data_IF_856029803783
#
_entry.id   IF_856029803783
#
_cell.length_a   1.000
_cell.length_b   1.000
_cell.length_c   1.000
_cell.angle_alpha   90.00
_cell.angle_beta   90.00
_cell.angle_gamma   90.00
#
_symmetry.space_group_name_H-M   'P 1'
#
loop_
_entity.id
_entity.type
_entity.pdbx_description
1 polymer ?
#
# COMPACT_ATOMS: atom_id res chain seq x y z
N UNK A 1 -4.59 43.19 -24.77
CA UNK A 1 -4.98 43.50 -24.23
C UNK A 1 -6.36 43.56 -23.82
N UNK A 2 -7.40 42.76 -22.77
CA UNK A 2 -8.70 42.77 -22.64
C UNK A 2 -8.89 43.72 -21.94
N UNK A 3 -10.56 44.54 -22.01
CA UNK A 3 -10.90 45.66 -21.52
C UNK A 3 -10.82 45.29 -19.82
N UNK A 4 -10.67 44.67 -18.94
CA UNK A 4 -10.59 44.15 -17.86
C UNK A 4 -9.24 43.98 -16.98
N UNK A 5 -7.96 44.01 -17.35
CA UNK A 5 -6.80 44.39 -16.54
C UNK A 5 -6.02 43.38 -15.84
N UNK A 6 -6.97 42.37 -16.31
CA UNK A 6 -6.08 40.84 -15.06
C UNK A 6 -5.31 40.67 -16.18
N UNK A 7 -3.88 40.54 -15.75
CA UNK A 7 -2.99 39.42 -16.11
C UNK A 7 -3.13 38.28 -16.11
N UNK A 8 -3.27 37.49 -16.56
CA UNK A 8 -3.74 35.38 -16.31
C UNK A 8 -2.38 35.69 -15.66
N UNK A 9 -2.34 34.17 -15.08
CA UNK A 9 -1.33 34.45 -14.40
C UNK A 9 -0.54 33.61 -15.11
N UNK A 10 -0.91 32.66 -16.40
CA UNK A 10 0.06 32.55 -17.19
C UNK A 10 0.61 33.23 -18.15
N UNK A 11 0.52 34.75 -18.53
CA UNK A 11 0.73 35.38 -19.06
C UNK A 11 2.16 36.27 -18.21
N UNK A 12 2.09 35.89 -17.30
CA UNK A 12 3.45 36.49 -15.76
C UNK A 12 4.29 35.47 -16.39
N UNK A 13 3.90 34.05 -16.00
CA UNK A 13 5.26 33.35 -16.91
C UNK A 13 5.80 33.23 -17.72
N UNK A 14 5.13 33.40 -18.84
CA UNK A 14 5.82 33.51 -19.89
C UNK A 14 6.31 34.87 -20.58
N UNK A 15 5.90 35.79 -19.44
CA UNK A 15 7.35 36.89 -19.70
C UNK A 15 7.96 37.01 -18.97
N UNK A 16 8.37 36.10 -17.85
CA UNK A 16 9.32 36.17 -17.17
C UNK A 16 10.32 35.03 -18.31
N UNK A 17 10.21 33.89 -18.55
CA UNK A 17 11.14 33.35 -19.55
C UNK A 17 11.32 34.19 -20.91
N UNK A 18 10.85 34.89 -21.01
CA UNK A 18 10.74 35.57 -22.57
C UNK A 18 12.32 37.09 -22.46
N UNK A 19 12.31 37.38 -21.35
CA UNK A 19 13.77 38.46 -21.09
C UNK A 19 14.68 37.90 -20.17
N UNK A 20 15.91 38.14 -21.09
CA UNK A 20 17.17 37.52 -19.81
C UNK A 20 17.25 38.27 -18.84
N UNK A 21 16.39 38.29 -17.78
CA UNK A 21 16.92 38.73 -16.51
C UNK A 21 16.33 37.39 -15.41
N UNK A 22 17.44 36.42 -16.14
CA UNK A 22 16.93 35.06 -15.72
C UNK A 22 18.02 34.45 -14.20
N UNK A 23 18.22 35.52 -13.57
CA UNK A 23 19.27 34.59 -12.41
C UNK A 23 18.80 35.65 -11.02
N UNK A 24 17.78 36.74 -11.18
CA UNK A 24 16.84 36.65 -9.64
C UNK A 24 15.76 36.13 -8.89
N UNK A 25 15.21 35.50 -9.67
CA UNK A 25 13.53 34.48 -9.39
C UNK A 25 13.84 33.45 -8.90
N UNK A 26 14.94 32.88 -9.08
CA UNK A 26 15.11 30.88 -8.53
C UNK A 26 15.51 30.83 -7.45
N UNK A 27 15.36 32.02 -6.17
CA UNK A 27 15.83 32.09 -5.32
C UNK A 27 14.41 32.08 -3.98
N UNK A 28 13.09 32.14 -4.72
CA UNK A 28 12.37 32.10 -3.81
C UNK A 28 10.93 31.25 -4.11
N UNK A 29 11.46 30.08 -4.86
CA UNK A 29 10.58 29.17 -4.42
C UNK A 29 10.45 28.36 -3.20
N UNK A 30 9.73 28.37 -2.40
CA UNK A 30 9.46 27.66 -1.24
C UNK A 30 9.01 26.05 -1.63
N UNK A 31 9.67 25.26 -0.53
CA UNK A 31 8.89 23.83 -0.99
C UNK A 31 7.42 24.00 -1.57
N UNK A 32 6.61 24.83 -0.80
CA UNK A 32 5.36 24.77 -1.35
C UNK A 32 4.82 25.04 -2.86
N UNK A 33 6.03 25.96 -3.24
CA UNK A 33 5.94 26.08 -4.89
C UNK A 33 6.08 24.76 -6.15
N UNK A 34 7.25 24.21 -5.45
CA UNK A 34 8.36 23.02 -6.10
C UNK A 34 6.83 21.76 -5.65
N UNK A 35 6.04 22.07 -4.74
CA UNK A 35 4.83 20.63 -3.89
C UNK A 35 3.61 20.97 -5.26
N UNK A 36 3.40 22.17 -5.51
CA UNK A 36 2.69 22.52 -6.36
C UNK A 36 3.15 22.21 -7.95
N UNK A 37 4.26 22.21 -8.33
CA UNK A 37 4.34 22.12 -10.18
C UNK A 37 4.68 20.08 -9.69
N UNK A 38 4.67 19.90 -8.83
CA UNK A 38 5.01 18.01 -8.58
C UNK A 38 3.09 17.93 -8.71
N UNK A 39 2.22 18.63 -8.19
CA UNK A 39 0.87 18.39 -8.10
C UNK A 39 0.55 18.10 -9.68
N UNK A 40 0.90 19.22 -10.87
CA UNK A 40 -0.06 18.50 -12.08
C UNK A 40 1.01 16.92 -12.55
N UNK A 41 1.82 16.82 -11.89
CA UNK A 41 2.65 15.31 -12.26
C UNK A 41 2.10 14.38 -11.66
N UNK A 42 1.43 14.30 -10.18
CA UNK A 42 0.63 13.63 -9.97
C UNK A 42 -0.31 13.20 -10.47
N UNK A 43 -1.02 14.08 -10.51
CA UNK A 43 -2.31 14.52 -10.92
C UNK A 43 -2.41 13.61 -12.28
N UNK A 44 -1.57 13.90 -12.99
CA UNK A 44 -0.94 13.21 -14.57
C UNK A 44 -0.58 11.68 -14.10
N UNK A 45 -0.13 11.34 -13.40
CA UNK A 45 0.07 9.71 -13.01
C UNK A 45 -1.29 8.87 -12.40
N UNK A 46 -1.91 9.20 -12.33
CA UNK A 46 -3.60 9.23 -12.38
C UNK A 46 -3.40 8.73 -9.86
N UNK A 47 -4.46 8.04 -9.99
CA UNK A 47 -4.57 7.47 -7.97
C UNK A 47 -3.28 6.19 -8.20
N UNK A 48 -2.68 6.46 -7.03
CA UNK A 48 -2.13 5.87 -6.45
C UNK A 48 -2.95 4.82 -5.17
N UNK A 49 -2.41 3.92 -4.79
CA UNK A 49 -2.56 3.15 -3.51
C UNK A 49 -1.81 2.10 -2.73
N UNK A 50 -1.35 2.88 -1.56
CA UNK A 50 -0.55 2.44 -0.27
C UNK A 50 -1.36 1.46 0.68
N UNK A 51 -0.98 -0.05 0.55
CA UNK A 51 -1.70 -0.93 1.65
C UNK A 51 -0.52 -1.02 2.70
N UNK A 52 -0.94 -0.85 3.76
CA UNK A 52 -0.74 -1.11 4.98
C UNK A 52 -0.57 -2.78 5.34
N UNK A 53 -0.14 -3.73 4.79
CA UNK A 53 -0.54 -5.20 5.61
C UNK A 53 0.18 -5.51 6.96
N UNK A 54 -0.97 -5.81 7.42
CA UNK A 54 -0.58 -6.13 9.17
C UNK A 54 -0.39 -7.59 9.23
N UNK A 55 0.66 -8.27 8.51
CA UNK A 55 0.67 -9.51 8.29
C UNK A 55 0.51 -10.66 9.69
N UNK A 56 -0.89 -11.52 9.34
CA UNK A 56 -1.06 -12.10 10.79
C UNK A 56 -2.08 -11.64 11.43
N UNK A 57 -3.15 -10.83 10.77
CA UNK A 57 -4.82 -10.84 11.46
C UNK A 57 -4.91 -10.36 12.59
N UNK A 58 -4.94 -8.78 12.49
CA UNK A 58 -4.73 -7.86 13.60
C UNK A 58 -5.93 -8.20 14.60
N UNK A 59 -5.36 -8.46 16.21
CA UNK A 59 -6.63 -8.61 16.82
C UNK A 59 -7.64 -7.33 17.07
N UNK A 60 -8.77 -7.34 16.75
CA UNK A 60 -10.08 -6.04 16.66
C UNK A 60 -9.87 -5.36 18.22
N UNK A 61 -9.97 -6.21 19.11
CA UNK A 61 -9.75 -6.28 20.76
C UNK A 61 -8.44 -5.05 20.78
N UNK A 62 -7.48 -5.39 20.55
CA UNK A 62 -6.20 -4.33 21.08
C UNK A 62 -5.97 -3.44 19.78
N UNK A 63 -6.74 -3.40 18.75
CA UNK A 63 -6.75 -2.61 17.66
C UNK A 63 -8.41 -1.45 18.00
N UNK A 64 -9.28 -1.78 17.04
CA UNK A 64 -9.68 -0.47 16.29
C UNK A 64 -10.89 -0.75 16.73
N UNK A 65 -11.56 -1.91 17.76
CA UNK A 65 -13.05 -2.33 18.22
C UNK A 65 -13.00 -2.80 19.57
N UNK A 66 -12.22 -2.33 20.94
CA UNK A 66 -11.92 -3.12 21.90
C UNK A 66 -13.21 -3.54 22.87
N UNK A 67 -14.48 -3.44 22.46
CA UNK A 67 -15.50 -4.05 23.19
C UNK A 67 -15.12 -3.94 24.81
N UNK A 68 -15.01 -2.45 25.50
CA UNK A 68 -15.23 -2.55 26.69
C UNK A 68 -16.44 -3.17 27.35
N UNK A 69 -16.14 -3.82 28.32
CA UNK A 69 -16.93 -4.39 29.27
C UNK A 69 -17.40 -5.44 28.83
N UNK A 70 -17.12 -6.15 27.68
CA UNK A 70 -17.24 -7.58 27.87
C UNK A 70 -16.13 -8.52 28.22
N UNK A 71 -16.62 -9.50 28.40
CA UNK A 71 -15.92 -10.56 29.16
C UNK A 71 -14.46 -10.83 27.71
N UNK A 72 -14.53 -10.69 26.69
CA UNK A 72 -13.82 -10.59 25.64
C UNK A 72 -12.81 -9.66 25.35
N UNK A 73 -13.18 -8.35 25.99
CA UNK A 73 -12.06 -7.34 26.07
C UNK A 73 -10.33 -7.65 26.13
N UNK A 74 -10.28 -8.56 26.86
CA UNK A 74 -8.44 -8.14 27.61
C UNK A 74 -7.93 -7.26 28.53
N UNK A 75 -6.91 -7.21 28.09
CA UNK A 75 -6.50 -5.78 28.61
C UNK A 75 -6.24 -5.07 28.18
N UNK A 76 -6.85 -4.35 27.24
CA UNK A 76 -6.73 -3.01 26.43
C UNK A 76 -7.40 -2.35 27.40
N UNK A 77 -7.15 -1.26 27.34
CA UNK A 77 -8.13 0.09 28.00
C UNK A 77 -8.76 0.89 26.38
N UNK A 78 -9.92 0.91 26.37
CA UNK A 78 -10.54 1.63 25.38
C UNK A 78 -10.64 3.65 25.84
N UNK A 79 -9.89 4.40 24.92
CA UNK A 79 -9.64 5.43 24.64
C UNK A 79 -10.27 5.89 23.64
N UNK A 80 -11.34 7.13 24.08
CA UNK A 80 -11.88 8.43 23.43
C UNK A 80 -11.40 8.99 21.77
N UNK A 81 -11.70 8.66 21.00
CA UNK A 81 -10.68 9.13 19.92
C UNK A 81 -11.51 10.72 19.16
N UNK A 82 -11.11 10.66 18.27
CA UNK A 82 -11.57 12.46 18.07
C UNK A 82 -13.03 12.47 17.21
N UNK A 83 -13.75 10.94 17.04
CA UNK A 83 -15.02 11.26 16.98
C UNK A 83 -15.68 10.80 17.84
N UNK A 84 -16.63 11.41 18.66
CA UNK A 84 -17.54 11.36 19.76
C UNK A 84 -18.58 9.78 19.79
N UNK A 85 -18.23 9.35 20.23
CA UNK A 85 -19.14 8.28 20.77
C UNK A 85 -18.00 6.32 20.39
N UNK A 86 -16.65 7.13 19.76
CA UNK A 86 -16.21 6.17 18.86
C UNK A 86 -14.56 5.97 19.83
N UNK A 87 -14.86 4.73 19.88
CA UNK A 87 -13.46 4.24 20.69
C UNK A 87 -12.38 3.21 20.09
N UNK A 88 -10.94 3.34 20.43
CA UNK A 88 -9.90 2.66 20.18
C UNK A 88 -9.46 2.04 21.42
N UNK A 89 -9.02 0.82 21.15
CA UNK A 89 -7.43 0.67 22.39
C UNK A 89 -6.74 1.50 22.32
N UNK A 90 -6.06 1.67 23.57
CA UNK A 90 -5.29 2.76 24.26
C UNK A 90 -3.58 2.97 23.60
N UNK A 91 -3.54 1.27 22.89
CA UNK A 91 -2.45 1.67 22.48
C UNK A 91 -2.07 2.36 20.91
N UNK A 92 -3.45 2.83 20.32
CA UNK A 92 -3.64 3.83 19.21
C UNK A 92 -3.80 5.38 20.04
N UNK A 93 -3.10 5.85 20.20
CA UNK A 93 -3.59 7.44 20.66
C UNK A 93 -3.66 8.09 19.13
N UNK A 94 -2.63 7.73 18.85
CA UNK A 94 -2.24 8.94 17.53
C UNK A 94 -3.48 8.78 15.98
N UNK A 95 -3.61 7.69 16.33
CA UNK A 95 -4.34 7.00 15.02
C UNK A 95 -5.85 7.26 15.43
N UNK A 96 -6.19 7.27 16.78
CA UNK A 96 -7.49 7.55 17.61
C UNK A 96 -7.92 9.42 17.16
N UNK A 97 -6.98 10.04 17.37
CA UNK A 97 -6.56 11.33 16.72
C UNK A 97 -6.70 11.61 15.97
N UNK A 98 -6.81 11.04 14.46
CA UNK A 98 -5.82 10.92 12.64
C UNK A 98 -7.68 10.25 12.75
N UNK A 99 -8.83 9.58 12.82
CA UNK A 99 -9.45 9.10 12.54
C UNK A 99 -10.64 10.06 12.01
N UNK A 100 -10.50 11.52 12.30
CA UNK A 100 -11.40 12.09 10.96
C UNK A 100 -10.59 12.35 9.63
N UNK A 101 -9.51 11.39 9.55
CA UNK A 101 -9.00 11.13 7.45
C UNK A 101 -9.52 9.72 7.70
N UNK A 102 -9.81 8.93 8.46
CA UNK A 102 -10.08 7.66 8.40
C UNK A 102 -11.47 7.42 8.43
N UNK A 103 -11.64 6.12 7.54
CA UNK A 103 -13.22 5.34 7.52
C UNK A 103 -12.69 4.37 8.04
N UNK A 104 -13.32 3.77 9.30
CA UNK A 104 -13.13 2.17 9.90
C UNK A 104 -14.12 1.17 9.05
N UNK A 105 -13.60 0.42 8.39
CA UNK A 105 -15.17 -0.81 8.21
C UNK A 105 -14.66 -1.77 9.53
N UNK A 106 -16.19 -2.02 10.13
CA UNK A 106 -16.16 -3.20 11.62
C UNK A 106 -16.68 -4.29 11.12
N UNK A 107 -17.14 -4.82 9.82
CA UNK A 107 -18.07 -5.76 9.39
C UNK A 107 -17.85 -6.63 9.03
N UNK A 108 -16.29 -6.31 8.38
CA UNK A 108 -15.34 -7.46 7.22
C UNK A 108 -15.72 -9.12 7.56
N UNK A 109 -16.33 -9.76 6.61
CA UNK A 109 -16.46 -11.11 6.74
C UNK A 109 -16.04 -11.91 5.44
N UNK A 110 -15.69 -13.33 5.75
CA UNK A 110 -15.30 -14.18 5.02
C UNK A 110 -15.13 -15.69 5.50
N UNK A 111 -15.44 -16.67 4.54
CA UNK A 111 -15.56 -18.03 4.75
C UNK A 111 -14.04 -18.95 4.76
N UNK A 112 -12.87 -18.24 5.25
CA UNK A 112 -11.75 -17.97 5.11
C UNK A 112 -10.67 -17.41 6.50
N UNK A 113 -10.65 -18.99 7.73
CA UNK A 113 -9.80 -18.68 8.56
C UNK A 113 -8.41 -19.60 8.10
N UNK A 114 -7.77 -19.80 7.44
CA UNK A 114 -6.94 -19.94 7.40
C UNK A 114 -5.43 -18.84 6.50
N UNK A 115 -4.30 -18.87 7.02
CA UNK A 115 -3.71 -17.50 6.82
C UNK A 115 -3.04 -17.82 4.75
N UNK A 116 -2.81 -18.71 4.38
CA UNK A 116 -2.68 -18.93 3.35
C UNK A 116 -3.71 -18.66 2.60
N UNK A 117 -5.00 -19.60 3.00
CA UNK A 117 -5.94 -19.40 1.64
C UNK A 117 -6.87 -17.93 2.16
N UNK A 118 -6.96 -17.32 3.27
CA UNK A 118 -7.24 -15.40 3.59
C UNK A 118 -6.39 -14.62 2.75
N UNK A 119 -5.01 -14.96 2.97
CA UNK A 119 -4.54 -13.75 2.26
C UNK A 119 -4.26 -13.80 1.06
N UNK A 120 -4.57 -14.97 0.68
CA UNK A 120 -4.63 -14.97 -1.23
C UNK A 120 -6.17 -14.63 -1.57
N UNK A 121 -7.04 -14.59 -0.26
CA UNK A 121 -8.25 -14.42 -0.80
C UNK A 121 -8.30 -12.86 -0.69
N UNK A 122 -7.77 -12.05 0.41
CA UNK A 122 -7.55 -10.66 0.48
C UNK A 122 -6.79 -9.95 -0.76
N UNK A 123 -5.75 -10.36 -1.26
CA UNK A 123 -4.72 -10.05 -2.18
C UNK A 123 -5.16 -9.85 -3.61
N UNK A 124 -6.05 -10.89 -3.93
CA UNK A 124 -6.33 -11.21 -5.41
C UNK A 124 -8.45 -11.15 -5.50
N UNK A 125 -8.88 -11.24 -4.20
CA UNK A 125 -10.08 -11.15 -4.38
C UNK A 125 -10.62 -12.99 -4.92
N UNK A 126 -9.70 -13.92 -4.92
CA UNK A 126 -10.71 -15.16 -5.34
C UNK A 126 -9.94 -16.33 -4.47
N UNK A 127 -10.32 -17.42 -3.84
CA UNK A 127 -10.37 -18.33 -3.08
C UNK A 127 -9.12 -19.01 -3.89
N UNK A 128 -8.34 -19.55 -3.09
CA UNK A 128 -7.07 -20.91 -3.50
C UNK A 128 -7.54 -21.52 -4.63
N UNK A 129 -6.90 -21.56 -6.20
CA UNK A 129 -7.53 -21.91 -6.90
C UNK A 129 -5.92 -23.18 -7.09
N UNK A 130 -5.70 -24.16 -7.13
CA UNK A 130 -4.60 -25.12 -7.62
C UNK A 130 -3.94 -24.66 -8.98
N UNK A 131 -5.23 -24.02 -10.00
CA UNK A 131 -5.07 -24.52 -11.58
C UNK A 131 -4.63 -22.96 -11.95
N UNK A 132 -4.94 -22.11 -11.07
CA UNK A 132 -4.96 -20.43 -11.32
C UNK A 132 -3.97 -19.86 -10.12
N UNK A 133 -2.95 -18.95 -10.58
CA UNK A 133 -2.49 -18.83 -9.63
C UNK A 133 -3.18 -17.01 -10.22
N UNK A 134 -3.89 -16.17 -9.28
CA UNK A 134 -4.85 -15.11 -9.45
C UNK A 134 -3.59 -14.40 -8.59
N UNK A 135 -3.76 -12.83 -10.08
CA UNK A 135 -3.10 -12.22 -9.45
C UNK A 135 -3.44 -10.94 -8.14
N UNK A 136 -2.08 -10.66 -7.50
CA UNK A 136 -2.47 -9.17 -6.72
C UNK A 136 -2.76 -8.58 -7.22
N UNK A 137 -3.69 -7.32 -6.15
CA UNK A 137 -4.28 -6.48 -6.41
C UNK A 137 -2.98 -4.98 -7.18
N UNK A 138 -2.00 -5.07 -6.83
CA UNK A 138 -0.81 -4.77 -6.75
C UNK A 138 -0.13 -4.77 -8.21
N UNK A 139 -0.36 -6.20 -8.80
CA UNK A 139 -0.09 -6.51 -9.95
C UNK A 139 -1.23 -6.18 -10.81
N UNK A 140 -2.21 -6.13 -10.78
CA UNK A 140 -3.40 -5.73 -11.19
C UNK A 140 -3.74 -3.94 -11.93
N UNK A 141 -3.34 -3.43 -10.58
CA UNK A 141 -2.41 -1.47 -10.75
C UNK A 141 -1.45 -1.54 -11.84
N UNK A 142 -0.23 -2.67 -11.42
CA UNK A 142 0.67 -2.31 -11.98
C UNK A 142 0.42 -2.94 -13.55
N UNK A 143 -0.28 -3.59 -14.04
CA UNK A 143 -0.89 -3.86 -15.48
C UNK A 143 -1.58 -2.00 -16.06
N UNK A 144 -2.75 -2.13 -15.67
CA UNK A 144 -3.53 -1.03 -15.52
C UNK A 144 -3.04 0.62 -15.90
N UNK A 145 -1.91 1.07 -14.91
CA UNK A 145 -1.48 2.07 -14.99
C UNK A 145 0.39 1.85 -15.64
N UNK A 146 0.48 0.33 -16.24
CA UNK A 146 1.82 0.44 -16.63
C UNK A 146 2.28 1.75 -17.69
N UNK A 147 3.28 2.03 -17.21
CA UNK A 147 4.36 3.65 -17.73
C UNK A 147 5.64 2.46 -18.94
N UNK A 148 5.23 2.45 -19.67
CA UNK A 148 6.70 2.39 -20.72
C UNK A 148 7.73 3.02 -20.73
N UNK A 149 7.69 4.47 -20.20
CA UNK A 149 8.98 5.08 -19.90
C UNK A 149 8.90 5.65 -18.34
N UNK A 150 8.24 5.20 -17.43
CA UNK A 150 8.96 5.42 -16.31
C UNK A 150 9.90 4.57 -16.10
N UNK A 151 11.30 5.00 -14.77
CA UNK A 151 12.35 4.31 -14.17
C UNK A 151 11.65 3.91 -13.21
N UNK A 152 11.06 4.21 -12.40
CA UNK A 152 10.39 3.32 -11.26
C UNK A 152 8.93 2.25 -11.63
N UNK A 153 9.34 1.25 -10.54
CA UNK A 153 8.54 0.03 -10.75
C UNK A 153 6.50 0.46 -10.70
N UNK A 154 6.04 0.03 -11.38
CA UNK A 154 4.40 0.64 -10.59
C UNK A 154 3.84 -0.06 -9.44
N UNK A 155 4.74 -1.16 -9.13
CA UNK A 155 4.50 -2.07 -7.71
C UNK A 155 5.95 -1.96 -7.10
N UNK A 156 5.73 -1.26 -6.14
CA UNK A 156 6.84 -2.08 -4.51
C UNK A 156 6.05 -2.67 -3.56
N UNK A 157 6.91 -3.37 -3.00
CA UNK A 157 6.54 -4.44 -1.62
C UNK A 157 7.64 -3.87 -0.87
N UNK A 158 7.37 -3.66 0.45
CA UNK A 158 8.22 -3.02 1.25
C UNK A 158 8.05 -3.85 2.94
N UNK A 159 9.07 -4.28 2.96
CA UNK A 159 9.39 -5.42 4.19
C UNK A 159 9.24 -6.78 3.29
N UNK A 160 9.22 -7.49 4.30
CA UNK A 160 8.84 -9.02 3.86
C UNK A 160 8.59 -9.62 4.79
N UNK A 161 7.17 -11.03 4.28
CA UNK A 161 6.40 -11.41 5.30
C UNK A 161 7.52 -12.47 6.35
N UNK A 162 6.93 -12.84 7.28
CA UNK A 162 7.77 -13.64 8.25
C UNK A 162 7.74 -15.31 7.51
N UNK A 163 6.76 -15.52 7.26
CA UNK A 163 6.32 -16.64 6.36
C UNK A 163 6.85 -16.60 4.87
N UNK A 164 7.81 -17.31 4.28
CA UNK A 164 8.04 -16.77 2.69
C UNK A 164 6.74 -16.94 1.80
N UNK A 165 5.63 -18.20 2.36
CA UNK A 165 4.88 -18.45 1.35
C UNK A 165 3.76 -17.46 1.13
N UNK A 166 3.77 -16.72 2.39
CA UNK A 166 2.66 -15.01 2.05
C UNK A 166 3.24 -14.18 1.55
N UNK A 167 4.14 -14.53 0.84
CA UNK A 167 4.83 -13.22 -0.24
C UNK A 167 3.67 -13.13 -1.25
N UNK A 168 4.23 -11.77 -2.38
CA UNK A 168 2.96 -11.28 -3.14
C UNK A 168 3.52 -11.71 -4.51
N UNK A 169 3.00 -12.25 -5.47
CA UNK A 169 3.11 -12.31 -7.19
C UNK A 169 2.21 -11.63 -7.90
N UNK A 170 2.32 -11.95 -9.06
CA UNK A 170 1.47 -11.20 -10.46
C UNK A 170 1.03 -12.42 -10.89
N UNK A 171 0.92 -13.25 -10.16
CA UNK A 171 0.14 -15.01 -10.83
C UNK A 171 0.22 -14.93 -12.38
N UNK A 172 -1.10 -14.92 -12.85
CA UNK A 172 -0.66 -15.11 -14.85
C UNK A 172 -1.18 -13.74 -15.44
N UNK A 173 -0.56 -12.70 -14.69
CA UNK A 173 -0.09 -11.72 -15.38
C UNK A 173 1.14 -11.99 -15.71
N UNK A 174 1.80 -12.95 -15.41
CA UNK A 174 3.37 -12.82 -15.72
C UNK A 174 4.31 -11.70 -15.14
N UNK A 175 6.14 -12.02 -14.73
CA UNK A 175 6.71 -11.43 -14.00
C UNK A 175 6.98 -10.14 -14.43
N UNK A 176 6.68 -9.32 -15.67
CA UNK A 176 6.12 -8.07 -16.06
C UNK A 176 5.79 -7.23 -14.75
N UNK A 177 4.69 -7.56 -14.38
CA UNK A 177 4.08 -7.09 -13.21
C UNK A 177 4.17 -7.73 -11.56
N UNK A 178 4.96 -7.95 -11.54
CA UNK A 178 6.06 -9.20 -10.39
C UNK A 178 6.17 -7.41 -9.22
N UNK A 179 6.05 -7.47 -8.21
CA UNK A 179 6.29 -6.27 -7.25
C UNK A 179 7.87 -5.92 -7.43
N UNK A 180 8.22 -4.85 -7.31
CA UNK A 180 9.91 -4.83 -6.52
C UNK A 180 9.71 -4.93 -5.48
N UNK A 181 10.68 -6.11 -4.69
CA UNK A 181 11.00 -6.05 -3.57
C UNK A 181 12.07 -5.61 -3.11
N UNK A 182 11.91 -4.83 -1.55
CA UNK A 182 12.44 -4.05 -0.39
C UNK A 182 12.34 -4.47 0.34
N UNK A 183 13.29 -5.46 1.02
CA UNK A 183 13.14 -6.67 1.74
C UNK A 183 13.25 -5.40 3.44
N UNK A 184 14.29 -4.28 3.33
CA UNK A 184 14.99 -3.32 4.34
C UNK A 184 14.52 -1.79 3.98
N UNK A 185 13.54 -1.31 4.44
CA UNK A 185 13.78 0.72 3.80
C UNK A 185 15.14 1.38 4.52
N UNK A 186 14.87 2.08 3.61
CA UNK A 186 16.32 2.68 3.63
C UNK A 186 17.67 1.97 3.56
N UNK A 187 17.93 0.76 2.87
CA UNK A 187 18.47 0.37 2.33
C UNK A 187 18.57 0.36 0.94
N UNK A 188 19.27 0.36 -0.59
CA UNK A 188 19.17 -0.05 -1.43
C UNK A 188 19.34 -1.63 -1.70
N UNK A 189 17.97 -1.95 -2.61
CA UNK A 189 18.12 -3.40 -2.75
C UNK A 189 19.11 -3.89 -3.48
N UNK A 190 19.37 -5.03 -2.96
CA UNK A 190 20.45 -5.87 -3.20
C UNK A 190 20.62 -6.35 -5.06
N UNK A 191 21.64 -5.66 -5.26
CA UNK A 191 21.94 -5.63 -6.90
C UNK A 191 21.20 -4.67 -7.41
N UNK A 192 21.06 -3.17 -7.08
CA UNK A 192 20.20 -1.68 -7.40
C UNK A 192 21.26 -1.12 -7.80
N UNK A 193 22.30 -1.07 -6.39
CA UNK A 193 23.88 -0.90 -7.22
C UNK A 193 24.52 -1.31 -8.23
N UNK A 194 24.91 -1.34 -9.02
CA UNK A 194 25.74 -1.81 -10.05
C UNK A 194 27.07 -1.73 -9.64
N UNK A 195 27.57 -2.78 -9.15
CA UNK A 195 29.40 -2.90 -8.76
C UNK A 195 30.07 -2.68 -9.50
N UNK A 196 29.79 -1.71 -10.71
CA UNK A 196 30.90 -1.31 -11.76
C UNK A 196 30.17 -0.26 -12.86
N UNK A 197 30.83 0.37 -12.84
CA UNK A 197 30.37 1.69 -13.89
C UNK A 197 29.36 1.36 -14.91
N UNK A 198 28.81 2.36 -14.76
CA UNK A 198 27.50 2.45 -15.99
C UNK A 198 27.76 2.05 -17.01
N UNK A 199 29.03 2.54 -17.49
CA UNK A 199 29.37 1.81 -18.98
C UNK A 199 29.51 0.42 -19.08
N UNK A 200 29.98 -0.31 -17.89
CA UNK A 200 30.27 -2.40 -17.93
C UNK A 200 28.80 -2.28 -17.90
N UNK A 201 28.03 -1.75 -17.19
CA UNK A 201 26.21 -2.31 -16.83
C UNK A 201 26.31 -2.36 -18.53
N UNK A 202 25.79 -1.19 -19.26
CA UNK A 202 25.40 -1.09 -20.68
C UNK A 202 26.05 -2.33 -21.38
N UNK A 203 27.41 -2.35 -21.28
CA UNK A 203 27.89 -3.55 -21.75
C UNK A 203 27.64 -4.84 -21.97
N UNK A 204 27.71 -5.39 -20.72
CA UNK A 204 27.06 -6.54 -20.17
C UNK A 204 25.69 -6.88 -20.94
N UNK A 205 24.59 -5.86 -20.64
CA UNK A 205 23.44 -5.90 -21.02
C UNK A 205 23.42 -6.05 -22.60
N UNK A 206 24.11 -5.27 -23.64
CA UNK A 206 24.00 -5.52 -24.39
C UNK A 206 25.05 -6.73 -25.10
N UNK A 207 25.72 -7.23 -24.22
CA UNK A 207 26.09 -8.72 -24.84
C UNK A 207 24.96 -9.91 -24.46
N UNK A 208 24.53 -9.84 -22.69
CA UNK A 208 23.75 -10.87 -22.89
C UNK A 208 22.39 -10.67 -23.96
N UNK A 209 21.82 -9.39 -24.38
CA UNK A 209 20.84 -9.31 -25.48
C UNK A 209 21.19 -10.06 -26.60
N UNK A 210 22.35 -10.02 -27.59
CA UNK A 210 22.60 -10.98 -28.25
C UNK A 210 23.16 -12.30 -28.07
N UNK A 211 23.55 -12.92 -26.80
CA UNK A 211 23.23 -14.30 -26.09
C UNK A 211 21.81 -14.63 -26.45
N UNK A 212 20.96 -13.94 -25.78
CA UNK A 212 19.42 -13.94 -25.72
C UNK A 212 18.90 -14.35 -26.79
N UNK A 213 19.20 -13.38 -27.69
CA UNK A 213 19.16 -13.25 -29.15
C UNK A 213 19.29 -14.78 -30.68
N UNK A 214 20.50 -15.00 -29.90
CA UNK A 214 20.78 -16.41 -30.33
C UNK A 214 19.90 -17.91 -29.88
N UNK A 215 19.35 -17.55 -28.29
CA UNK A 215 18.91 -18.95 -27.65
C UNK A 215 17.43 -18.62 -27.96
N UNK A 216 17.15 -17.36 -29.03
CA UNK A 216 15.42 -17.62 -29.31
C UNK A 216 15.20 -18.01 -30.52
N UNK A 217 16.46 -18.56 -31.25
CA UNK A 217 16.27 -19.03 -32.90
C UNK A 217 15.99 -20.55 -32.12
N UNK A 218 16.22 -20.81 -31.30
CA UNK A 218 16.03 -22.02 -30.70
C UNK A 218 14.40 -22.48 -30.50
N UNK A 219 13.56 -21.97 -30.68
CA UNK A 219 12.34 -22.09 -30.55
C UNK A 219 12.43 -21.54 -28.62
N UNK A 220 12.85 -20.57 -27.82
CA UNK A 220 12.86 -19.88 -26.98
C UNK A 220 12.42 -18.68 -26.31
N UNK A 221 11.41 -18.08 -27.48
CA UNK A 221 11.38 -16.42 -27.80
C UNK A 221 10.52 -16.32 -26.73
N UNK A 222 9.69 -16.93 -26.31
CA UNK A 222 8.74 -16.24 -25.56
C UNK A 222 9.94 -16.50 -23.92
N UNK A 223 10.62 -17.07 -23.50
CA UNK A 223 11.36 -17.26 -22.17
C UNK A 223 12.23 -16.28 -22.54
N UNK A 224 12.70 -15.56 -23.47
CA UNK A 224 13.74 -15.17 -23.82
C UNK A 224 13.40 -13.33 -23.25
N UNK A 225 11.78 -13.36 -24.09
CA UNK A 225 11.66 -11.81 -24.04
C UNK A 225 11.29 -11.78 -22.63
N UNK A 226 10.45 -12.48 -22.01
CA UNK A 226 10.01 -12.23 -20.11
C UNK A 226 11.40 -11.91 -19.36
N UNK A 227 12.44 -12.64 -20.16
CA UNK A 227 14.02 -12.44 -19.42
C UNK A 227 14.34 -10.61 -19.63
N UNK A 228 14.12 -10.11 -20.70
CA UNK A 228 15.14 -9.39 -21.56
C UNK A 228 14.02 -8.11 -20.88
N UNK A 229 12.59 -8.11 -20.78
CA UNK A 229 12.32 -7.45 -20.01
C UNK A 229 12.33 -6.97 -18.68
N UNK A 230 12.45 -8.06 -17.91
CA UNK A 230 13.38 -7.67 -16.55
C UNK A 230 14.53 -7.22 -16.66
N UNK A 231 15.47 -7.61 -17.43
CA UNK A 231 16.42 -7.12 -17.34
C UNK A 231 16.95 -5.46 -18.01
N UNK A 232 15.99 -5.41 -18.74
CA UNK A 232 15.76 -3.69 -19.27
C UNK A 232 15.07 -3.03 -18.17
N UNK A 233 13.86 -3.55 -17.68
CA UNK A 233 13.19 -2.55 -16.48
C UNK A 233 14.70 -2.60 -15.08
N UNK A 234 15.07 -3.00 -14.57
CA UNK A 234 16.00 -3.21 -13.64
C UNK A 234 17.22 -2.48 -14.03
N UNK A 235 17.44 -2.63 -15.39
CA UNK A 235 18.81 -1.52 -15.82
C UNK A 235 18.66 -0.18 -15.92
N UNK A 236 17.43 0.12 -16.28
CA UNK A 236 16.85 1.53 -16.67
C UNK A 236 16.68 2.14 -14.97
N UNK A 237 16.02 1.33 -13.82
CA UNK A 237 15.59 1.60 -12.84
C UNK A 237 17.15 2.13 -12.03
N UNK A 238 18.57 0.95 -12.13
CA UNK A 238 19.48 0.75 -11.71
C UNK A 238 20.15 2.31 -12.38
N UNK A 239 20.22 2.72 -13.13
CA UNK A 239 20.96 3.62 -13.85
C UNK A 239 19.72 5.03 -14.00
N UNK A 240 19.21 4.81 -13.11
CA UNK A 240 17.99 6.37 -13.25
C UNK A 240 18.65 7.00 -11.64
N UNK A 241 18.54 8.31 -11.73
CA UNK A 241 18.31 9.29 -10.77
C UNK A 241 17.52 8.91 -9.54
N UNK A 242 16.54 8.32 -10.04
CA UNK A 242 15.60 8.14 -9.25
C UNK A 242 15.46 6.86 -8.31
N UNK A 243 16.37 6.21 -8.54
CA UNK A 243 17.13 5.65 -7.58
C UNK A 243 16.87 6.12 -5.99
N UNK A 244 17.76 7.31 -5.72
CA UNK A 244 17.98 8.30 -4.59
C UNK A 244 16.58 8.00 -4.01
N UNK A 245 15.24 7.54 -4.51
CA UNK A 245 13.87 7.47 -3.67
C UNK A 245 13.92 6.34 -2.74
N UNK A 246 14.88 5.42 -2.72
CA UNK A 246 15.07 4.47 -1.53
C UNK A 246 16.19 4.79 -0.44
N UNK A 247 17.39 5.63 -0.77
CA UNK A 247 17.52 6.64 0.42
C UNK A 247 16.82 7.76 1.46
N UNK A 248 16.93 6.69 2.36
CA UNK A 248 16.20 7.76 3.72
C UNK A 248 17.26 8.56 3.97
N UNK A 249 18.18 8.51 3.81
CA UNK A 249 19.47 9.09 5.23
C UNK A 249 19.37 11.04 4.63
N UNK A 250 18.59 11.34 3.65
CA UNK A 250 18.22 12.68 3.51
C UNK A 250 17.18 13.46 3.93
N UNK A 251 16.69 12.02 4.40
CA UNK A 251 14.97 13.14 5.43
C UNK A 251 15.50 13.56 6.50
N UNK A 252 14.53 14.34 7.05
CA UNK A 252 14.82 14.95 8.32
C UNK A 252 14.77 14.25 9.83
N UNK A 253 15.66 14.28 10.60
CA UNK A 253 15.52 13.26 11.66
C UNK A 253 14.46 13.23 12.33
N UNK A 254 13.96 14.12 12.82
CA UNK A 254 12.81 14.62 13.25
C UNK A 254 11.65 13.87 12.27
N UNK A 255 11.20 13.66 11.46
CA UNK A 255 10.22 12.95 10.57
C UNK A 255 10.78 11.73 10.41
N UNK A 256 11.92 11.04 10.66
CA UNK A 256 12.08 10.03 10.28
C UNK A 256 11.90 9.28 11.97
N UNK A 257 11.72 9.95 12.74
CA UNK A 257 11.65 10.20 14.35
C UNK A 257 10.16 10.09 14.46
N UNK A 258 9.22 10.97 14.16
CA UNK A 258 7.67 10.86 13.63
C UNK A 258 7.35 9.55 13.06
N UNK A 259 7.41 8.93 12.26
CA UNK A 259 7.58 7.64 11.64
C UNK A 259 7.70 6.16 12.55
N UNK A 260 8.53 6.59 13.40
CA UNK A 260 9.49 5.82 14.45
C UNK A 260 10.31 5.21 13.26
N UNK A 261 11.43 4.97 14.20
CA UNK A 261 12.53 4.25 13.65
C UNK A 261 12.41 2.79 13.58
N UNK A 262 11.49 2.09 13.15
CA UNK A 262 11.25 0.17 12.64
C UNK A 262 11.25 0.00 11.51
N UNK A 263 11.24 -0.90 11.13
CA UNK A 263 11.10 -1.33 9.61
C UNK A 263 9.73 -0.88 9.32
N UNK A 264 8.23 -0.77 9.74
CA UNK A 264 6.88 -0.74 9.41
C UNK A 264 7.24 1.11 8.79
N UNK A 265 7.61 2.07 10.17
CA UNK A 265 7.70 3.02 9.80
C UNK A 265 8.35 3.73 8.95
N UNK A 266 10.00 3.63 8.74
CA UNK A 266 10.84 3.62 8.13
C UNK A 266 9.88 3.41 6.77
N UNK A 267 9.49 2.43 6.20
CA UNK A 267 8.52 1.40 5.36
C UNK A 267 7.25 2.58 4.86
N UNK A 268 6.72 3.00 5.75
CA UNK A 268 5.72 3.98 5.53
C UNK A 268 6.47 5.44 4.92
N UNK A 269 7.25 6.00 5.20
CA UNK A 269 8.24 6.87 4.73
C UNK A 269 8.82 6.60 3.25
N UNK A 270 9.03 5.57 3.01
CA UNK A 270 9.30 5.17 2.06
C UNK A 270 8.57 4.90 1.14
N UNK A 271 7.36 4.92 1.50
CA UNK A 271 6.17 4.61 0.68
C UNK A 271 5.47 6.04 0.48
N UNK A 272 5.27 6.89 1.36
CA UNK A 272 5.29 8.30 0.88
C UNK A 272 6.15 8.65 -0.25
N UNK A 273 7.53 8.85 -0.37
CA UNK A 273 8.55 9.04 -1.23
C UNK A 273 7.96 8.39 -2.57
N UNK A 274 8.07 7.07 -2.75
CA UNK A 274 7.55 6.46 -4.04
C UNK A 274 5.98 7.10 -4.50
N UNK A 275 5.39 7.04 -3.32
CA UNK A 275 4.10 7.60 -4.52
C UNK A 275 3.73 9.05 -5.16
N UNK A 276 4.92 9.57 -3.74
CA UNK A 276 5.94 11.07 -4.75
C UNK A 276 5.89 11.55 -5.79
N UNK A 277 7.14 9.97 -6.27
CA UNK A 277 7.71 9.71 -7.53
C UNK A 277 6.94 9.18 -8.47
N UNK A 278 5.31 8.63 -8.18
CA UNK A 278 4.83 8.18 -9.48
C UNK A 278 4.49 6.66 -8.82
N UNK A 279 5.38 6.32 -8.13
CA UNK A 279 4.75 4.92 -7.89
C UNK A 279 3.18 4.46 -7.85
N UNK A 280 2.67 3.93 -8.68
CA UNK A 280 1.32 3.40 -8.25
C UNK A 280 0.63 2.67 -7.50
N UNK A 281 1.11 1.75 -6.92
CA UNK A 281 1.23 0.71 -5.91
C UNK A 281 2.55 0.38 -4.84
N UNK A 282 1.50 0.67 -3.43
CA UNK A 282 3.32 0.22 -2.50
C UNK A 282 2.58 -0.44 -1.63
N UNK A 283 2.71 -1.64 -1.46
CA UNK A 283 2.64 -2.40 0.02
C UNK A 283 3.75 -2.29 1.18
N UNK A 284 3.33 -2.12 2.12
CA UNK A 284 3.99 -1.65 3.63
C UNK A 284 3.82 -3.07 4.17
N UNK A 285 4.64 -4.22 4.46
CA UNK A 285 4.32 -5.37 5.68
C UNK A 285 5.08 -4.83 6.80
N UNK A 286 3.89 -4.84 7.85
CA UNK A 286 4.25 -5.11 9.37
C UNK A 286 4.27 -6.57 10.11
N UNK A 287 5.52 -6.89 10.10
CA UNK A 287 5.72 -8.00 10.45
C UNK A 287 5.84 -8.02 12.23
N UNK A 288 5.55 -6.89 12.28
CA UNK A 288 6.53 -6.40 14.00
C UNK A 288 7.80 -6.58 13.77
N UNK A 289 8.81 -5.67 14.71
CA UNK A 289 9.95 -6.17 15.32
C UNK A 289 10.37 -6.88 16.41
N UNK A 290 9.02 -7.43 16.90
CA UNK A 290 9.63 -8.10 17.82
C UNK A 290 8.36 -9.36 18.20
N UNK A 291 8.78 -10.72 18.60
CA UNK A 291 8.19 -12.18 18.74
C UNK A 291 8.34 -13.12 17.64
N UNK A 292 7.76 -14.17 17.28
CA UNK A 292 7.77 -15.44 16.65
C UNK A 292 6.83 -15.19 14.75
N UNK A 293 5.79 -14.66 15.21
CA UNK A 293 4.96 -14.55 14.18
C UNK A 293 4.26 -13.53 13.75
N UNK A 294 4.63 -12.10 14.51
CA UNK A 294 3.86 -10.42 14.17
C UNK A 294 2.83 -10.52 14.63
N UNK A 295 1.83 -10.22 14.12
CA UNK A 295 0.49 -9.80 14.23
C UNK A 295 -0.80 -11.53 14.40
N UNK A 296 0.52 -12.31 13.93
CA UNK A 296 -0.32 -13.73 14.32
C UNK A 296 -0.73 -14.47 15.50
N UNK A 297 -0.80 -13.53 16.81
CA UNK A 297 -0.81 -13.39 18.35
C UNK A 297 -1.72 -14.69 18.46
N UNK A 298 -1.21 -16.14 18.20
CA UNK A 298 -1.79 -17.14 18.80
C UNK A 298 -1.28 -17.46 20.69
N UNK A 299 -0.31 -16.46 20.49
CA UNK A 299 0.27 -16.94 22.19
C UNK A 299 0.59 -15.70 22.07
N UNK A 300 0.66 -15.15 23.76
CA UNK A 300 0.95 -14.20 24.25
C UNK A 300 0.33 -12.78 23.29
N UNK A 301 -0.67 -12.48 23.26
CA UNK A 301 -1.23 -11.77 22.37
C UNK A 301 -1.44 -10.48 23.12
N UNK A 302 -1.84 -10.64 24.91
CA UNK A 302 -1.46 -9.38 25.55
C UNK A 302 -0.18 -8.89 25.84
N UNK A 303 0.83 -9.29 25.68
CA UNK A 303 2.47 -9.50 25.77
C UNK A 303 2.95 -8.69 24.59
N UNK A 304 2.00 -9.22 23.51
CA UNK A 304 3.07 -9.14 21.95
C UNK A 304 1.90 -7.95 21.37
N UNK A 305 0.76 -7.89 21.26
CA UNK A 305 -0.02 -6.70 20.78
C UNK A 305 0.19 -5.45 20.73
N UNK A 306 0.47 -5.01 22.23
CA UNK A 306 1.18 -3.44 22.66
C UNK A 306 2.06 -2.97 21.87
N UNK A 307 2.62 -4.45 21.66
CA UNK A 307 4.34 -3.59 20.96
C UNK A 307 4.23 -3.34 19.48
N UNK A 308 3.23 -4.36 19.05
CA UNK A 308 2.68 -4.26 17.42
C UNK A 308 2.22 -3.32 17.37
N UNK A 309 0.78 -2.84 18.11
CA UNK A 309 0.45 -1.50 17.77
C UNK A 309 1.14 -0.32 17.95
N UNK A 310 2.36 0.05 18.71
CA UNK A 310 3.63 1.04 19.38
C UNK A 310 3.92 0.97 18.02
N UNK A 311 4.27 0.26 17.31
CA UNK A 311 5.04 -0.01 16.28
C UNK A 311 4.38 0.48 14.76
N UNK A 312 2.83 0.36 14.75
CA UNK A 312 2.15 0.68 13.64
C UNK A 312 1.53 2.41 13.67
N UNK A 313 0.90 2.49 15.01
CA UNK A 313 0.46 3.68 15.16
C UNK A 313 1.22 5.33 15.00
N UNK A 314 2.45 5.05 15.44
CA UNK A 314 3.03 6.43 14.92
C UNK A 314 3.39 6.45 13.47
N UNK A 315 3.57 5.65 12.74
CA UNK A 315 3.92 5.07 11.56
C UNK A 315 2.24 5.31 10.57
N UNK A 316 1.31 5.32 11.12
CA UNK A 316 0.23 5.24 10.00
C UNK A 316 -0.79 6.26 10.84
N UNK A 317 0.05 7.02 11.42
CA UNK A 317 -0.79 8.38 11.73
C UNK A 317 0.19 9.28 10.89
N UNK A 318 1.61 9.43 11.14
CA UNK A 318 2.15 10.34 10.38
C UNK A 318 2.37 10.15 8.99
N UNK A 319 2.04 8.87 8.22
CA UNK A 319 1.53 8.75 6.82
C UNK A 319 1.00 9.05 6.76
N UNK A 320 -0.43 9.78 6.84
CA UNK A 320 -1.82 10.14 6.70
C UNK A 320 -1.47 11.57 6.76
N UNK A 321 -0.98 12.21 8.18
CA UNK A 321 -0.72 13.96 8.26
C UNK A 321 0.62 14.25 7.07
N UNK A 322 1.16 13.14 6.44
CA UNK A 322 2.69 13.81 5.28
C UNK A 322 2.10 13.76 4.33
N UNK A 323 1.35 12.87 3.89
CA UNK A 323 0.61 13.02 2.69
C UNK A 323 -0.71 14.10 2.09
N UNK A 324 -1.56 13.90 3.72
CA UNK A 324 -1.97 15.27 3.61
C UNK A 324 -1.70 17.02 3.35
N UNK A 325 -0.19 16.42 4.12
CA UNK A 325 0.29 18.38 3.59
C UNK A 325 0.87 18.60 2.45
N UNK A 326 1.38 17.33 1.83
CA UNK A 326 1.84 17.28 0.84
C UNK A 326 0.28 17.23 -0.81
N UNK A 327 -0.81 17.13 -0.25
CA UNK A 327 -1.56 17.45 -0.76
C UNK A 327 -1.63 15.88 -2.03
N UNK A 328 -0.97 14.94 -1.37
CA UNK A 328 -0.87 13.23 -1.97
C UNK A 328 -2.44 12.76 -1.49
N UNK A 329 -2.56 12.80 -0.55
CA UNK A 329 -3.66 11.97 0.27
C UNK A 329 -4.93 12.02 -0.47
N UNK A 330 -5.33 13.47 -1.18
CA UNK A 330 -6.18 14.07 -2.52
C UNK A 330 -6.05 12.21 -3.41
N UNK A 331 -5.09 11.97 -4.30
CA UNK A 331 -5.03 11.06 -5.31
C UNK A 331 -4.21 9.70 -4.45
N UNK A 332 -4.17 9.18 -3.24
CA UNK A 332 -3.75 8.58 -2.57
C UNK A 332 -4.32 7.67 -1.77
N UNK A 333 -4.91 6.13 -2.40
CA UNK A 333 -5.82 5.09 -1.11
C UNK A 333 -4.37 5.02 -0.08
N UNK A 334 -5.09 5.21 1.28
CA UNK A 334 -4.25 4.34 2.20
C UNK A 334 -5.57 3.05 2.59
N UNK A 335 -4.89 2.23 2.61
CA UNK A 335 -5.70 1.14 3.15
C UNK A 335 -4.63 0.26 4.37
N UNK A 336 -5.09 0.23 5.76
CA UNK A 336 -4.83 -0.48 6.67
C UNK A 336 -5.58 -1.94 6.67
N UNK A 337 -4.66 -2.94 6.20
CA UNK A 337 -5.65 -4.10 7.00
C UNK A 337 -4.71 -5.43 6.93
N UNK A 338 -5.44 -6.64 7.53
CA UNK A 338 -4.58 -7.75 7.25
C UNK A 338 -5.99 -8.96 7.08
N UNK A 339 -5.65 -9.87 6.95
CA UNK A 339 -6.22 -10.93 5.82
C UNK A 339 -7.41 -11.79 6.67
N UNK A 340 -7.73 -11.34 7.95
CA UNK A 340 -8.52 -11.56 9.28
C UNK A 340 -8.18 -11.44 10.34
N UNK A 341 -9.49 -11.50 11.10
CA UNK A 341 -9.37 -10.50 12.91
C UNK A 341 -9.03 -12.22 13.97
N UNK A 342 -9.26 -11.66 15.34
CA UNK A 342 -8.72 -12.63 16.58
C UNK A 342 -10.02 -13.04 16.93
N UNK A 343 -9.75 -14.30 16.89
CA UNK A 343 -11.36 -14.62 17.69
C UNK A 343 -11.60 -14.09 19.24
N UNK A 344 -12.94 -13.75 19.42
CA UNK A 344 -13.28 -12.97 20.60
C UNK A 344 -12.79 -13.70 22.18
N UNK A 345 -13.02 -15.21 22.20
CA UNK A 345 -12.28 -15.75 23.34
C UNK A 345 -10.48 -16.19 23.21
N UNK A 346 -10.11 -15.27 23.78
CA UNK A 346 -8.46 -15.67 24.23
C UNK A 346 -8.22 -17.04 25.26
N UNK A 347 -6.82 -17.63 24.96
CA UNK A 347 -6.54 -18.29 25.97
C UNK A 347 -5.51 -17.99 27.33
N UNK A 348 -5.56 -18.69 28.22
CA UNK A 348 -4.50 -18.23 29.30
C UNK A 348 -3.67 -17.49 29.31
N UNK A 349 -2.88 -17.67 28.35
CA UNK A 349 -1.49 -16.40 27.76
C UNK A 349 -2.11 -15.50 27.13
N UNK A 350 -2.85 -15.05 26.53
CA UNK A 350 -3.73 -14.11 26.01
C UNK A 350 -3.51 -14.06 24.49
N UNK A 351 -3.39 -15.31 23.87
CA UNK A 351 -3.39 -15.38 22.90
C UNK A 351 -4.62 -15.57 22.20
N UNK A 352 -4.95 -15.30 20.69
CA UNK A 352 -6.66 -15.18 20.09
C UNK A 352 -6.56 -16.46 18.82
N UNK A 353 -7.32 -16.79 18.26
CA UNK A 353 -7.40 -17.64 17.14
C UNK A 353 -7.92 -17.29 16.11
N UNK A 354 -7.74 -17.48 15.11
CA UNK A 354 -8.11 -17.22 13.91
C UNK A 354 -9.82 -16.68 14.25
N UNK A 355 -10.39 -15.30 12.95
CA UNK A 355 -11.63 -15.14 12.83
C UNK A 355 -11.86 -14.55 11.87
N UNK A 356 -12.68 -14.89 11.53
CA UNK A 356 -13.49 -14.24 9.45
C UNK A 356 -14.32 -13.36 10.02
N UNK A 357 -15.10 -13.63 10.78
CA UNK A 357 -16.63 -13.25 11.16
C UNK A 357 -16.60 -11.33 11.52
N UNK A 358 -16.26 -10.59 11.53
CA UNK A 358 -16.33 -9.75 11.63
C UNK A 358 -14.97 -8.48 11.78
N UNK A 359 -14.03 -8.69 11.10
CA UNK A 359 -12.82 -8.17 11.45
C UNK A 359 -13.27 -6.73 11.07
N UNK A 360 -11.45 -5.85 10.80
CA UNK A 360 -11.56 -4.76 10.37
C UNK A 360 -10.49 -3.82 9.03
N UNK A 361 -11.15 -2.83 8.93
CA UNK A 361 -10.20 -2.52 7.66
C UNK A 361 -10.09 -0.60 7.46
N UNK A 362 -9.35 -0.10 7.74
CA UNK A 362 -9.10 1.48 7.37
C UNK A 362 -8.68 1.55 5.99
N UNK A 363 -9.19 3.21 5.76
CA UNK A 363 -9.73 3.59 4.45
C UNK A 363 -9.62 5.04 4.80
N UNK A 364 -8.35 5.65 4.03
CA UNK A 364 -8.11 7.28 3.60
C UNK A 364 -7.75 7.86 2.76
N UNK A 365 -7.93 9.04 2.19
CA UNK A 365 -7.89 9.24 1.19
C UNK A 365 -8.69 9.15 -0.37
N UNK A 366 -8.29 9.51 -1.12
CA UNK A 366 -8.64 9.49 -2.61
C UNK A 366 -10.00 9.54 -2.75
N UNK A 367 -10.95 10.32 -2.18
CA UNK A 367 -11.39 10.34 -2.08
C UNK A 367 -12.61 9.90 -0.59
N UNK A 368 -12.15 9.07 -0.07
CA UNK A 368 -12.86 8.38 1.22
C UNK A 368 -13.13 9.81 1.95
N UNK A 369 -14.47 9.69 2.51
CA UNK A 369 -15.26 10.58 3.71
C UNK A 369 -14.20 9.80 5.03
N UNK A 370 -13.40 10.27 5.72
CA UNK A 370 -12.70 10.12 7.32
C UNK A 370 -14.27 10.08 8.20
N UNK A 371 -13.62 9.79 9.34
CA UNK A 371 -14.27 10.16 10.34
C UNK A 371 -15.42 9.56 10.59
N UNK A 372 -15.47 8.23 10.34
CA UNK A 372 -17.05 7.45 9.55
C UNK A 372 -16.48 5.86 10.24
N UNK A 373 -17.44 5.00 10.45
CA UNK A 373 -17.17 3.70 11.19
C UNK A 373 -18.43 2.97 10.04
N UNK A 374 -17.81 2.13 9.58
CA UNK A 374 -18.64 1.48 8.20
C UNK A 374 -19.56 0.01 8.95
N UNK A 375 -20.28 -0.26 9.79
CA UNK A 375 -20.79 -1.50 10.38
C UNK A 375 -20.28 -2.11 11.77
N UNK A 376 -21.51 -3.05 12.30
CA UNK A 376 -20.63 -3.71 13.74
C UNK A 376 -20.42 -4.92 14.07
N UNK A 377 -20.53 -4.97 15.02
CA UNK A 377 -20.46 -6.42 15.80
C UNK A 377 -21.29 -6.35 16.67
N UNK A 378 -21.45 -7.07 17.62
CA UNK A 378 -22.19 -6.84 18.49
C UNK A 378 -21.29 -6.72 19.98
N UNK A 379 -22.02 -6.84 21.17
CA UNK A 379 -21.34 -5.96 22.24
C UNK A 379 -20.13 -7.28 22.76
N UNK A 380 -19.82 -8.48 22.35
CA UNK A 380 -19.10 -9.37 22.55
C UNK A 380 -17.81 -9.20 21.24
N UNK A 381 -18.23 -8.70 20.42
CA UNK A 381 -17.73 -9.13 18.76
C UNK A 381 -18.12 -10.58 18.36
N UNK A 382 -18.67 -11.19 18.50
CA UNK A 382 -18.91 -12.49 18.04
C UNK A 382 -19.61 -12.39 16.61
N UNK A 383 -20.55 -11.57 16.37
CA UNK A 383 -21.19 -12.09 15.11
C UNK A 383 -21.31 -10.01 14.54
N UNK A 384 -21.21 -10.03 12.96
CA UNK A 384 -22.11 -9.23 12.35
C UNK A 384 -23.32 -8.39 12.31
N UNK A 385 -23.39 -7.23 13.30
CA UNK A 385 -24.44 -7.01 13.35
C UNK A 385 -25.53 -6.20 12.95
N UNK A 386 -24.45 -5.32 11.69
CA UNK A 386 -24.95 -4.24 11.13
C UNK A 386 -23.65 -4.07 9.93
N UNK A 387 -24.35 -3.92 8.61
CA UNK A 387 -24.24 -3.98 7.52
C UNK A 387 -22.83 -4.76 7.11
N UNK A 388 -23.11 -6.38 6.76
CA UNK A 388 -21.62 -7.25 6.62
C UNK A 388 -20.88 -6.51 5.42
N UNK A 389 -19.54 -7.18 5.13
CA UNK A 389 -18.82 -6.32 3.96
C UNK A 389 -18.11 -7.44 3.47
N UNK A 390 -17.84 -7.92 1.94
CA UNK A 390 -17.47 -9.00 1.71
C UNK A 390 -16.19 -8.36 1.45
N UNK A 391 -15.36 -9.55 1.02
CA UNK A 391 -13.83 -9.53 0.36
C UNK A 391 -14.13 -8.65 -1.51
N UNK A 392 -15.24 -9.36 -2.22
CA UNK A 392 -15.35 -8.67 -2.90
C UNK A 392 -15.70 -7.35 -3.32
N UNK A 393 -17.02 -6.50 -1.70
CA UNK A 393 -16.69 -5.46 -1.59
C UNK A 393 -15.42 -4.52 -1.90
N UNK A 394 -14.79 -4.60 -0.69
CA UNK A 394 -13.51 -4.24 -0.84
C UNK A 394 -12.85 -4.32 -2.33
N UNK A 395 -13.16 -5.39 -3.24
CA UNK A 395 -12.56 -5.15 -4.25
C UNK A 395 -12.73 -4.21 -5.51
N UNK A 396 -14.14 -3.95 -5.58
CA UNK A 396 -15.34 -3.25 -6.50
C UNK A 396 -14.31 -1.69 -5.92
N UNK A 397 -14.70 -1.71 -4.12
CA UNK A 397 -14.74 -0.58 -3.67
C UNK A 397 -12.90 -0.16 -4.43
N UNK A 398 -11.77 -0.63 -4.97
CA UNK A 398 -10.33 -0.40 -5.29
C UNK A 398 -10.24 0.06 -6.71
N UNK A 399 -11.41 -0.96 -7.11
CA UNK A 399 -11.46 -0.89 -8.60
C UNK A 399 -12.51 0.64 -8.79
N UNK A 400 -13.20 1.08 -7.77
CA UNK A 400 -13.78 2.59 -8.20
C UNK A 400 -13.37 3.44 -7.60
N UNK A 401 -12.65 3.55 -6.56
CA UNK A 401 -11.46 4.24 -6.48
C UNK A 401 -10.36 4.76 -7.48
N UNK A 402 -9.82 3.34 -8.03
CA UNK A 402 -8.48 3.17 -8.80
C UNK A 402 -8.98 3.31 -10.14
N UNK A 403 -10.45 3.68 -10.47
CA UNK A 403 -10.78 4.04 -11.81
C UNK A 403 -10.56 2.89 -12.79
N UNK A 404 -10.43 1.65 -12.18
CA UNK A 404 -10.44 0.42 -12.87
C UNK A 404 -11.48 -0.40 -13.58
N UNK A 405 -11.75 -0.70 -14.52
CA UNK A 405 -12.98 -1.74 -14.79
C UNK A 405 -13.07 -2.95 -14.48
N UNK A 406 -13.94 -3.15 -13.28
CA UNK A 406 -14.14 -4.59 -12.34
C UNK A 406 -13.90 -5.61 -13.51
N UNK A 407 -15.11 -5.36 -14.39
CA UNK A 407 -15.42 -6.48 -15.76
C UNK A 407 -14.17 -6.51 -17.19
N UNK A 408 -13.05 -6.03 -16.49
CA UNK A 408 -11.98 -6.42 -17.42
C UNK A 408 -11.20 -7.86 -17.08
N UNK A 409 -10.79 -8.71 -18.03
CA UNK A 409 -10.01 -10.02 -18.13
C UNK A 409 -8.90 -10.10 -18.28
N UNK A 410 -8.61 -11.06 -17.34
CA UNK A 410 -7.07 -11.82 -17.72
C UNK A 410 -7.48 -12.85 -18.40
N UNK A 411 -6.83 -13.47 -19.52
CA UNK A 411 -6.88 -14.49 -20.14
C UNK A 411 -5.33 -15.65 -19.59
N UNK A 412 -5.62 -17.07 -19.06
CA UNK A 412 -4.96 -18.06 -18.70
C UNK A 412 -4.13 -18.69 -19.59
N UNK A 413 -3.36 -19.01 -19.23
CA UNK A 413 -2.23 -19.68 -20.13
C UNK A 413 -3.24 -20.86 -20.62
N UNK A 414 -4.09 -21.32 -20.33
CA UNK A 414 -5.30 -22.70 -20.96
C UNK A 414 -6.46 -21.55 -21.61
N UNK A 415 -6.01 -20.38 -21.61
CA UNK A 415 -7.33 -19.16 -22.72
C UNK A 415 -8.73 -19.17 -21.91
N UNK A 416 -8.39 -19.01 -20.67
CA UNK A 416 -9.80 -19.04 -19.71
C UNK A 416 -10.04 -17.64 -19.23
N UNK A 417 -10.67 -16.78 -19.58
CA UNK A 417 -10.96 -15.54 -19.49
C UNK A 417 -11.44 -15.51 -17.47
N UNK A 418 -10.86 -14.64 -17.35
CA UNK A 418 -10.97 -14.53 -15.54
C UNK A 418 -10.81 -12.79 -15.46
N UNK A 419 -11.99 -12.30 -14.67
CA UNK A 419 -12.78 -11.11 -14.45
C UNK A 419 -11.58 -10.47 -13.17
N UNK A 420 -11.71 -8.99 -13.42
CA UNK A 420 -10.40 -8.58 -11.95
C UNK A 420 -11.45 -8.93 -10.77
N UNK A 421 -12.58 -8.36 -10.40
CA UNK A 421 -13.82 -8.74 -10.42
C UNK A 421 -15.01 -9.63 -10.53
N UNK A 422 -15.25 -10.46 -9.86
CA UNK A 422 -16.38 -11.63 -10.66
C UNK A 422 -17.58 -10.80 -9.68
N UNK A 423 -17.72 -10.20 -8.25
CA UNK A 423 -18.92 -10.01 -7.66
C UNK A 423 -18.54 -9.28 -6.62
N UNK A 424 -19.66 -8.67 -5.93
CA UNK A 424 -19.61 -7.84 -4.85
C UNK A 424 -19.96 -6.11 -5.27
N UNK A 425 -19.97 -5.23 -4.49
CA UNK A 425 -20.65 -3.70 -4.85
C UNK A 425 -19.62 -2.67 -3.82
N UNK A 426 -19.69 -1.79 -4.28
CA UNK A 426 -18.73 -0.12 -3.83
C UNK A 426 -19.51 -0.03 -2.50
N UNK A 427 -18.78 0.02 -1.51
CA UNK A 427 -19.10 0.64 -0.44
C UNK A 427 -19.28 2.06 -0.16
N UNK A 428 -20.70 2.44 -1.07
CA UNK A 428 -20.75 3.72 -1.19
C UNK A 428 -20.78 4.38 0.19
N UNK A 429 -20.91 4.34 1.23
CA UNK A 429 -20.93 4.91 2.74
C UNK A 429 -19.70 5.33 3.10
N UNK A 430 -18.68 4.83 1.98
CA UNK A 430 -16.87 5.54 1.81
C UNK A 430 -16.93 6.65 1.98
N UNK A 431 -17.71 7.21 0.30
CA UNK A 431 -17.90 8.38 -0.04
C UNK A 431 -18.91 9.32 0.35
N UNK A 432 -19.74 9.52 1.27
CA UNK A 432 -20.78 9.97 1.46
C UNK A 432 -21.30 10.32 2.94
#
# INVERSE_FOLDING_TARGET
>A
MSPQGVVSRRGFLRRSLGTGVGLAGAMGLGWHDLLIAKADEVRKAGKSMILLWMDGGPSQYDTFNPKPGSKYQGPAHAIHTKIPGVQFAEYWPKTAQSLDRIAMIRSMSSDEKDHERAIALVRTGYHLNPAVRYPTWGAVVARDRERFESDLPSFVRIGKPRITTRDVDAGVLGVRYNPFKVDTPGALPPNVAAPVEADVVRRRLALAERLDAEFAKTGATAAVDEKQDVYRRTARMVLSPQVGVFDLSGEPDKLRDAYGRTEFGQGCLLARRLVETGVSFVEVISTGSTGDQGWDTHKKGFAENPLLCNEVDPAYSTLLADLADRGLLENTLVVWMGEFGRTPKFKPDGGREHYSEGWQVGFSGAGVRGGQIIGATDADGLHVTDRPVGVSDLFQTFCHVLEINPDEEYVTADRRPIKIVEHGEVIRELFS
#
